data_IF_574163978547
#
_entry.id   IF_574163978547
#
_cell.length_a   1.000
_cell.length_b   1.000
_cell.length_c   1.000
_cell.angle_alpha   90.00
_cell.angle_beta   90.00
_cell.angle_gamma   90.00
#
_symmetry.space_group_name_H-M   'P 1'
#
loop_
_entity.id
_entity.type
_entity.pdbx_description
1 polymer ?
#
# COMPACT_ATOMS: atom_id res chain seq x y z
N UNK A 1 12.23 -12.08 6.68
CA UNK A 1 11.21 -12.43 6.66
C UNK A 1 11.02 -11.95 4.99
N UNK A 2 10.42 -12.88 4.22
CA UNK A 2 10.19 -12.58 2.85
C UNK A 2 8.92 -13.16 2.48
N UNK A 3 7.91 -12.41 1.93
CA UNK A 3 6.80 -13.07 1.64
C UNK A 3 6.33 -12.98 0.24
N UNK A 4 7.09 -13.44 -0.84
CA UNK A 4 7.04 -13.17 -1.86
C UNK A 4 5.70 -13.16 -3.05
N UNK A 5 4.61 -13.95 -2.19
CA UNK A 5 2.77 -14.13 -2.57
C UNK A 5 2.32 -12.77 -2.21
N UNK A 6 2.61 -12.12 -1.26
CA UNK A 6 2.31 -10.72 -0.70
C UNK A 6 2.67 -9.80 -1.92
N UNK A 7 3.86 -9.89 -2.19
CA UNK A 7 4.24 -9.22 -2.45
C UNK A 7 3.95 -8.99 -4.12
N UNK A 8 3.95 -10.27 -4.36
CA UNK A 8 3.52 -10.29 -5.95
C UNK A 8 2.20 -9.93 -5.96
N UNK A 9 1.00 -9.89 -4.91
CA UNK A 9 -0.56 -9.55 -5.21
C UNK A 9 -0.33 -8.06 -4.72
N UNK A 10 0.48 -7.29 -4.03
CA UNK A 10 0.54 -6.49 -4.24
C UNK A 10 1.23 -5.33 -5.26
N UNK A 11 2.31 -6.20 -6.25
CA UNK A 11 2.53 -5.74 -7.30
C UNK A 11 2.16 -5.67 -8.51
N UNK A 12 0.98 -6.92 -8.01
CA UNK A 12 -0.18 -6.71 -9.06
C UNK A 12 -0.86 -5.94 -9.56
N UNK A 13 -1.41 -5.13 -8.31
CA UNK A 13 -2.12 -3.67 -8.73
C UNK A 13 -1.78 -2.54 -9.59
N UNK A 14 0.01 -2.34 -9.29
CA UNK A 14 0.56 -1.63 -10.34
C UNK A 14 0.67 -2.12 -11.93
N UNK A 15 0.60 -1.20 -13.14
CA UNK A 15 0.79 -1.87 -14.08
C UNK A 15 2.30 -2.07 -14.39
N UNK A 16 2.55 -2.77 -15.57
CA UNK A 16 4.43 -3.61 -15.07
C UNK A 16 4.85 -2.30 -15.97
N UNK A 17 4.38 -1.50 -16.47
CA UNK A 17 5.54 -0.13 -17.20
C UNK A 17 5.96 0.88 -15.83
N UNK A 18 5.14 0.54 -14.59
CA UNK A 18 5.18 1.73 -13.88
C UNK A 18 5.69 0.75 -12.80
N UNK A 19 5.81 -0.21 -12.33
CA UNK A 19 6.70 -0.97 -11.54
C UNK A 19 8.21 -0.62 -10.98
N UNK A 20 8.77 0.01 -11.64
CA UNK A 20 9.96 0.60 -11.78
C UNK A 20 9.66 1.64 -10.65
N UNK A 21 9.02 2.02 -10.09
CA UNK A 21 9.20 3.38 -9.63
C UNK A 21 7.84 2.91 -7.98
N UNK A 22 7.80 2.02 -7.93
CA UNK A 22 6.34 1.34 -6.79
C UNK A 22 5.88 2.23 -5.65
N UNK A 23 6.61 3.29 -5.25
CA UNK A 23 6.36 4.11 -4.58
C UNK A 23 5.51 5.06 -4.85
N UNK A 24 5.91 5.57 -5.67
CA UNK A 24 5.58 6.44 -6.55
C UNK A 24 4.41 6.41 -7.73
N UNK A 25 4.40 5.36 -7.94
CA UNK A 25 3.26 4.64 -8.78
C UNK A 25 2.15 3.97 -7.52
N UNK A 26 2.44 3.80 -6.72
CA UNK A 26 1.05 3.77 -5.46
C UNK A 26 0.93 4.61 -4.74
N UNK A 27 1.56 5.97 -4.76
CA UNK A 27 1.32 7.43 -4.40
C UNK A 27 0.27 8.06 -5.77
N UNK A 28 0.75 8.13 -6.79
CA UNK A 28 -0.33 8.32 -7.87
C UNK A 28 -1.66 7.61 -7.45
N UNK A 29 -1.83 6.60 -7.77
CA UNK A 29 -3.20 5.39 -7.54
C UNK A 29 -4.24 5.89 -6.33
N UNK A 30 -3.21 6.27 -4.99
CA UNK A 30 -3.77 6.73 -3.82
C UNK A 30 -4.25 8.28 -3.53
N UNK A 31 -3.64 9.07 -4.21
CA UNK A 31 -4.11 10.46 -4.47
C UNK A 31 -4.97 10.16 -5.52
N UNK A 32 -5.28 9.79 -6.03
CA UNK A 32 -6.25 9.74 -7.43
C UNK A 32 -7.65 10.41 -7.19
N UNK A 33 -8.27 10.89 -7.92
CA UNK A 33 -9.65 11.45 -7.70
C UNK A 33 -10.86 10.14 -7.79
N UNK A 34 -10.23 9.02 -8.81
CA UNK A 34 -10.71 8.16 -8.74
C UNK A 34 -11.26 7.27 -7.73
N UNK A 35 -12.95 7.47 -7.29
CA UNK A 35 -13.77 6.86 -5.92
C UNK A 35 -12.85 4.95 -6.13
N UNK A 36 -13.20 4.74 -7.02
CA UNK A 36 -12.47 3.21 -6.92
C UNK A 36 -11.07 2.75 -6.88
N UNK A 37 -9.93 3.54 -7.58
CA UNK A 37 -8.94 3.57 -7.46
C UNK A 37 -8.23 3.59 -6.23
N UNK A 38 -8.46 4.91 -5.79
CA UNK A 38 -8.04 5.64 -4.56
C UNK A 38 -7.82 4.00 -3.54
N UNK A 39 -9.21 3.70 -2.84
CA UNK A 39 -9.51 2.47 -2.09
C UNK A 39 -9.06 1.33 -2.03
N UNK A 40 -8.99 0.74 -3.57
CA UNK A 40 -8.74 -0.19 -3.91
C UNK A 40 -6.84 -0.17 -3.58
N UNK A 41 -6.29 1.23 -4.22
CA UNK A 41 -4.83 1.43 -3.85
C UNK A 41 -4.32 1.04 -2.33
N UNK A 42 -5.18 2.12 -1.64
CA UNK A 42 -4.95 2.33 -0.21
C UNK A 42 -4.98 0.59 0.30
N UNK A 43 -6.22 -0.32 0.07
CA UNK A 43 -6.02 -1.88 0.35
C UNK A 43 -5.22 -2.50 0.13
N UNK A 44 -4.54 -2.65 -1.11
CA UNK A 44 -3.30 -3.89 -1.27
C UNK A 44 -1.97 -2.69 -0.48
N UNK A 45 -1.99 -1.22 -0.41
CA UNK A 45 -0.84 -0.91 0.54
C UNK A 45 -1.06 -1.17 2.15
N UNK A 46 -2.05 -1.30 2.50
CA UNK A 46 -2.24 -1.20 4.10
C UNK A 46 -1.96 -2.94 4.38
N UNK A 47 -2.51 -3.53 3.68
CA UNK A 47 -2.48 -5.59 3.69
C UNK A 47 -0.87 -5.72 3.93
N UNK A 48 -0.10 -5.12 2.71
CA UNK A 48 1.26 -5.43 2.49
C UNK A 48 1.78 -4.85 4.15
N UNK A 49 1.79 -4.11 4.24
CA UNK A 49 2.20 -3.05 5.77
C UNK A 49 1.48 -4.13 6.58
N UNK A 50 0.67 -4.52 7.29
CA UNK A 50 0.38 -5.30 8.65
C UNK A 50 0.43 -6.40 8.23
N UNK A 51 0.76 -6.97 7.11
CA UNK A 51 1.46 -8.08 6.95
C UNK A 51 2.54 -8.19 7.42
N UNK A 52 3.59 -7.13 7.07
CA UNK A 52 5.11 -7.22 7.32
C UNK A 52 5.55 -6.81 8.69
N UNK A 53 4.48 -6.48 9.71
CA UNK A 53 4.72 -5.37 10.78
C UNK A 53 4.74 -6.36 11.90
N UNK A 54 4.28 -7.90 11.49
CA UNK A 54 4.35 -8.84 13.04
C UNK A 54 5.40 -10.34 12.00
N UNK A 55 6.27 -10.45 13.20
CA UNK A 55 6.80 -11.93 12.92
C UNK A 55 5.51 -12.89 12.26
N UNK A 56 4.42 -12.99 11.97
CA UNK A 56 3.65 -13.78 11.89
C UNK A 56 2.21 -12.95 11.43
N UNK A 57 1.61 -13.13 10.59
CA UNK A 57 0.31 -12.24 9.51
C UNK A 57 -1.10 -12.67 10.72
N UNK A 58 -1.66 -11.77 11.01
CA UNK A 58 -3.13 -12.33 11.78
C UNK A 58 -3.95 -11.43 11.35
N UNK A 59 -5.03 -12.59 10.90
CA UNK A 59 -6.35 -12.12 9.85
C UNK A 59 -7.00 -10.85 10.76
N UNK A 60 -7.12 -10.76 12.15
CA UNK A 60 -7.90 -10.19 12.48
C UNK A 60 -6.94 -8.32 13.14
N UNK A 61 -6.04 -8.75 12.71
CA UNK A 61 -5.11 -7.16 12.32
C UNK A 61 -5.01 -6.94 10.98
N UNK A 62 -5.30 -8.01 9.90
CA UNK A 62 -5.68 -7.73 8.43
C UNK A 62 -6.80 -7.18 7.94
N UNK A 63 -7.59 -7.91 9.17
CA UNK A 63 -9.19 -6.87 8.81
C UNK A 63 -9.35 -5.03 9.11
N UNK A 64 -8.44 -5.02 10.08
CA UNK A 64 -8.17 -3.00 10.33
C UNK A 64 -7.39 -2.57 8.64
N UNK A 65 -7.08 -3.14 7.95
CA UNK A 65 -6.06 -2.91 6.73
C UNK A 65 -7.56 -2.18 5.68
N UNK A 66 -8.68 -2.62 6.54
CA UNK A 66 -9.73 -2.12 5.65
C UNK A 66 -10.41 -1.04 5.48
N UNK A 67 -9.73 -0.19 6.91
CA UNK A 67 -10.09 0.99 6.97
C UNK A 67 -9.31 2.41 5.78
N UNK A 68 -9.95 2.54 4.94
CA UNK A 68 -9.53 3.35 3.96
C UNK A 68 -8.78 4.70 4.21
N UNK A 69 -9.52 5.16 5.29
CA UNK A 69 -9.44 6.59 5.86
C UNK A 69 -7.93 6.38 6.67
N UNK A 70 -8.25 5.59 7.19
CA UNK A 70 -6.68 5.09 8.09
C UNK A 70 -5.50 5.38 6.63
N UNK A 71 -5.87 4.08 5.90
CA UNK A 71 -4.85 3.99 4.77
C UNK A 71 -3.88 5.04 4.33
N UNK A 72 -5.46 5.98 3.53
CA UNK A 72 -5.07 7.03 2.86
C UNK A 72 -4.33 8.21 3.86
N UNK A 73 -4.51 8.34 4.88
CA UNK A 73 -3.80 9.18 6.15
C UNK A 73 -2.31 8.42 5.97
N UNK A 74 -2.26 7.21 6.70
CA UNK A 74 -0.80 6.83 6.49
C UNK A 74 0.29 6.70 5.44
N UNK A 75 -0.11 6.65 4.44
CA UNK A 75 0.86 6.48 3.07
C UNK A 75 0.76 8.13 2.63
N UNK A 76 -0.07 8.90 3.01
CA UNK A 76 0.13 10.71 2.99
C UNK A 76 1.64 11.24 4.09
N UNK A 77 0.88 10.77 5.16
CA UNK A 77 2.15 11.08 5.96
C UNK A 77 3.60 10.46 5.70
N UNK A 78 3.70 8.98 5.85
CA UNK A 78 4.76 8.37 4.84
C UNK A 78 5.49 8.81 3.93
N UNK A 79 4.98 9.15 2.59
CA UNK A 79 5.13 9.63 1.50
C UNK A 79 5.81 10.99 1.96
N UNK A 80 5.31 12.11 2.51
CA UNK A 80 6.05 13.76 2.95
C UNK A 80 6.83 13.53 3.80
N UNK A 81 7.59 12.57 4.48
CA UNK A 81 8.76 11.68 5.00
C UNK A 81 10.12 11.46 4.22
N UNK A 82 9.17 10.49 2.83
CA UNK A 82 10.30 9.72 2.08
C UNK A 82 10.55 10.83 1.16
N UNK A 83 9.35 11.40 0.72
CA UNK A 83 10.41 12.53 -0.49
C UNK A 83 10.78 13.44 0.09
N UNK A 84 11.27 14.17 1.42
CA UNK A 84 12.22 14.83 1.82
C UNK A 84 13.58 14.42 2.39
N UNK A 85 13.90 12.56 1.96
CA UNK A 85 15.26 12.26 2.24
C UNK A 85 15.87 11.52 1.09
N UNK A 86 15.68 12.70 -0.03
CA UNK A 86 16.58 12.64 -1.32
C UNK A 86 17.42 14.35 -1.73
#
# INVERSE_FOLDING_TARGET
>A
MIWPELFEDFSSFIPENERSEMIKAFYKHLTSNDQNTSPKAAGHWSTLELATLRPQVDPEYLKSANDEHLCIKLAIIEWHYHNQSL
#
